data_IF_263005545596
#
_entry.id   IF_263005545596
#
_cell.length_a   1.000
_cell.length_b   1.000
_cell.length_c   1.000
_cell.angle_alpha   90.00
_cell.angle_beta   90.00
_cell.angle_gamma   90.00
#
_symmetry.space_group_name_H-M   'P 1'
#
loop_
_entity.id
_entity.type
_entity.pdbx_description
1 polymer ?
#
# COMPACT_ATOMS: atom_id res chain seq x y z
N UNK A 1 -7.61 -9.01 10.51
CA UNK A 1 -6.98 -8.81 11.29
C UNK A 1 -6.47 -7.02 10.56
N UNK A 2 -6.85 -6.02 11.09
CA UNK A 2 -6.25 -4.55 10.34
C UNK A 2 -4.98 -4.02 11.34
N UNK A 3 -4.14 -3.43 10.70
CA UNK A 3 -2.80 -2.71 11.28
C UNK A 3 -2.89 -0.95 11.08
N UNK A 4 -3.87 -0.56 10.24
CA UNK A 4 -4.01 0.67 9.49
C UNK A 4 -2.68 1.03 9.74
N UNK A 5 -2.23 2.24 10.49
CA UNK A 5 -0.62 2.70 10.43
C UNK A 5 -0.20 2.13 11.15
N UNK A 6 0.09 1.18 12.22
CA UNK A 6 0.70 0.70 12.90
C UNK A 6 1.64 -0.23 12.03
N UNK A 7 3.05 0.09 12.36
CA UNK A 7 4.16 -0.32 11.77
C UNK A 7 4.77 -1.57 12.98
N UNK A 8 4.71 -2.61 12.47
CA UNK A 8 4.91 -4.33 12.65
C UNK A 8 6.83 -4.46 12.94
N UNK A 9 7.18 -4.30 13.95
CA UNK A 9 8.67 -3.92 14.43
C UNK A 9 9.36 -3.08 13.35
N UNK A 10 10.40 -3.56 12.68
CA UNK A 10 11.23 -3.12 11.65
C UNK A 10 10.22 -3.01 10.33
N UNK A 11 10.56 -2.06 9.43
CA UNK A 11 10.44 -2.06 7.94
C UNK A 11 10.52 -3.01 7.35
N UNK A 12 11.48 -3.51 7.34
CA UNK A 12 12.20 -4.70 6.68
C UNK A 12 11.24 -6.01 7.42
N UNK A 13 11.08 -5.99 8.63
CA UNK A 13 9.97 -7.39 8.90
C UNK A 13 8.36 -7.16 8.35
N UNK A 14 7.89 -5.70 8.67
CA UNK A 14 6.55 -5.50 7.90
C UNK A 14 6.28 -5.70 6.47
N UNK A 15 7.38 -5.16 5.85
CA UNK A 15 7.23 -5.59 4.77
C UNK A 15 7.47 -7.08 4.61
N UNK A 16 8.42 -8.06 5.26
CA UNK A 16 8.49 -9.24 5.03
C UNK A 16 6.89 -10.20 5.33
N UNK A 17 5.94 -9.77 6.67
CA UNK A 17 4.86 -10.23 6.79
C UNK A 17 3.66 -9.91 5.74
N UNK A 18 4.02 -8.64 4.56
CA UNK A 18 3.53 -8.00 3.44
C UNK A 18 3.04 -9.11 2.72
N UNK A 19 4.61 -9.33 2.27
CA UNK A 19 5.05 -10.10 1.69
C UNK A 19 4.11 -11.68 1.55
N UNK A 20 4.74 -12.12 2.46
CA UNK A 20 4.19 -13.17 2.99
C UNK A 20 2.63 -13.45 3.02
N UNK A 21 2.07 -12.43 3.36
CA UNK A 21 0.49 -12.34 3.32
C UNK A 21 -0.53 -12.28 1.69
N UNK A 22 0.47 -11.46 1.01
CA UNK A 22 0.07 -11.20 -0.39
C UNK A 22 0.42 -11.97 -1.25
N UNK A 23 1.65 -12.77 -1.63
CA UNK A 23 2.19 -13.62 -2.69
C UNK A 23 1.24 -14.47 -3.08
N UNK A 24 0.79 -14.89 -4.00
CA UNK A 24 0.28 -15.59 -4.76
C UNK A 24 -1.47 -15.20 -4.60
N UNK A 25 -1.82 -14.22 -4.01
CA UNK A 25 -2.94 -13.61 -3.60
C UNK A 25 -3.94 -13.43 -4.70
N UNK A 26 -5.34 -13.99 -4.94
CA UNK A 26 -6.21 -12.97 -5.88
C UNK A 26 -6.80 -12.21 -5.23
N UNK A 27 -7.53 -12.89 -4.05
CA UNK A 27 -8.53 -12.09 -3.88
C UNK A 27 -8.26 -11.55 -2.06
N UNK A 28 -8.51 -10.19 -1.61
CA UNK A 28 -8.09 -10.05 -0.53
C UNK A 28 -9.73 -10.01 0.34
N UNK A 29 -9.67 -10.84 1.08
CA UNK A 29 -10.95 -10.84 1.85
C UNK A 29 -11.30 -9.77 2.88
N UNK A 30 -10.05 -9.24 3.01
CA UNK A 30 -10.28 -8.11 3.95
C UNK A 30 -9.89 -7.08 3.31
N UNK A 31 -8.70 -6.13 4.17
CA UNK A 31 -8.39 -4.64 4.17
C UNK A 31 -6.96 -5.35 3.05
N UNK A 32 -6.70 -4.51 2.09
CA UNK A 32 -5.29 -4.37 1.52
C UNK A 32 -4.43 -2.95 2.10
N UNK A 33 -3.84 -3.71 3.16
CA UNK A 33 -2.65 -2.34 3.42
C UNK A 33 -1.41 -2.50 3.07
N UNK A 34 -1.04 -1.18 2.21
CA UNK A 34 0.69 -1.31 2.00
C UNK A 34 1.09 -0.04 2.28
N UNK A 35 2.13 -0.52 3.43
CA UNK A 35 2.51 0.55 4.51
C UNK A 35 3.97 0.44 4.85
N UNK A 36 4.58 1.50 4.61
CA UNK A 36 5.51 1.70 5.28
C UNK A 36 7.06 0.82 4.36
N UNK A 37 6.73 1.05 3.26
CA UNK A 37 7.52 0.33 2.12
C UNK A 37 8.47 1.68 1.48
N UNK A 38 9.84 0.51 1.43
CA UNK A 38 10.96 1.52 1.47
C UNK A 38 11.35 1.42 -0.49
N UNK A 39 12.39 2.53 -0.91
CA UNK A 39 12.40 2.29 -2.22
C UNK A 39 13.04 1.31 -2.78
N UNK A 40 14.06 0.37 -2.08
CA UNK A 40 14.59 -0.69 -2.91
C UNK A 40 13.81 -1.97 -2.70
N UNK A 41 12.37 -1.69 -2.17
CA UNK A 41 11.69 -2.97 -2.18
C UNK A 41 10.74 -3.72 -3.04
N UNK A 42 10.44 -4.74 -3.82
CA UNK A 42 9.80 -4.80 -4.59
C UNK A 42 8.62 -5.80 -4.35
N UNK A 43 7.61 -4.88 -4.80
CA UNK A 43 6.12 -5.03 -4.52
C UNK A 43 5.09 -5.91 -5.92
N UNK A 44 6.64 -6.47 -6.57
CA UNK A 44 5.63 -7.21 -7.62
C UNK A 44 4.88 -8.39 -7.32
N UNK A 45 4.70 -8.83 -6.10
CA UNK A 45 4.19 -9.72 -4.95
C UNK A 45 2.43 -9.32 -5.25
N UNK A 46 2.06 -7.69 -5.57
CA UNK A 46 1.11 -7.29 -5.68
C UNK A 46 -0.08 -7.08 -6.95
N UNK A 47 1.17 -7.52 -8.03
CA UNK A 47 0.36 -7.98 -9.21
C UNK A 47 -0.68 -8.69 -9.88
N UNK A 48 -0.57 -10.06 -8.95
CA UNK A 48 -1.81 -11.28 -8.69
C UNK A 48 -3.13 -10.62 -7.78
N UNK A 49 -2.95 -9.47 -7.32
CA UNK A 49 -4.38 -9.18 -6.36
C UNK A 49 -5.50 -8.47 -7.93
N UNK A 50 -6.43 -9.22 -7.60
CA UNK A 50 -7.73 -8.82 -8.34
C UNK A 50 -9.03 -8.16 -7.85
N UNK A 51 -9.31 -8.59 -6.47
CA UNK A 51 -10.56 -7.79 -6.12
C UNK A 51 -9.98 -7.74 -4.29
N UNK A 52 -10.50 -6.46 -3.60
CA UNK A 52 -10.38 -6.18 -2.23
C UNK A 52 -11.82 -6.31 -1.76
N UNK A 53 -12.19 -6.97 -0.57
CA UNK A 53 -13.21 -6.78 0.04
C UNK A 53 -13.29 -6.01 1.06
N UNK A 54 -12.30 -5.11 1.87
CA UNK A 54 -12.42 -4.35 2.15
C UNK A 54 -11.92 -2.95 1.53
N UNK A 55 -11.30 -2.03 2.47
CA UNK A 55 -10.87 -1.27 1.89
C UNK A 55 -9.59 -1.07 1.52
N UNK A 56 -8.56 -0.51 0.78
CA UNK A 56 -7.34 -0.21 0.15
C UNK A 56 -7.07 0.98 0.67
N UNK A 57 -5.79 0.36 1.84
CA UNK A 57 -4.56 1.83 2.51
C UNK A 57 -3.23 1.92 1.76
N UNK A 58 -3.09 3.03 1.28
CA UNK A 58 -1.84 3.07 0.68
C UNK A 58 -1.10 4.33 1.60
N UNK A 59 -0.53 3.96 2.22
CA UNK A 59 0.66 5.31 3.25
C UNK A 59 1.79 4.86 3.37
N UNK A 60 2.25 6.00 3.80
CA UNK A 60 3.89 6.13 4.55
C UNK A 60 4.76 5.34 3.12
N UNK A 61 4.78 5.35 2.22
CA UNK A 61 5.82 4.51 1.07
C UNK A 61 6.58 5.62 0.41
N UNK A 62 7.74 5.05 0.54
CA UNK A 62 8.76 4.98 -0.54
C UNK A 62 8.84 5.33 -1.84
N UNK A 63 8.35 3.34 -2.35
CA UNK A 63 8.41 3.30 -3.83
C UNK A 63 7.91 3.97 -4.75
N UNK A 64 8.51 4.13 -5.84
CA UNK A 64 7.97 5.18 -6.59
C UNK A 64 6.51 4.28 -7.60
N UNK A 65 6.25 3.11 -7.30
CA UNK A 65 5.23 2.44 -7.82
C UNK A 65 4.42 1.46 -6.94
N UNK A 66 3.13 1.27 -6.70
CA UNK A 66 2.47 0.38 -6.45
C UNK A 66 1.79 -0.27 -7.68
N UNK A 67 2.09 -1.81 -7.80
CA UNK A 67 1.84 -2.30 -9.01
C UNK A 67 0.61 -3.20 -8.88
N UNK A 68 -0.17 -2.45 -8.80
CA UNK A 68 -2.25 -3.01 -8.57
C UNK A 68 -2.58 -3.19 -10.01
N UNK A 69 -2.18 -3.70 -10.79
CA UNK A 69 -2.38 -3.47 -12.31
C UNK A 69 -3.46 -4.24 -12.52
N UNK A 70 -3.68 -5.57 -11.19
CA UNK A 70 -4.81 -6.25 -12.16
C UNK A 70 -6.15 -5.97 -10.94
N UNK A 71 -5.97 -5.10 -10.19
CA UNK A 71 -7.03 -5.05 -9.18
C UNK A 71 -8.02 -4.24 -9.98
N UNK A 72 -9.18 -5.07 -9.74
CA UNK A 72 -10.35 -4.51 -10.81
C UNK A 72 -11.48 -4.04 -10.00
N UNK A 73 -11.53 -4.57 -8.62
CA UNK A 73 -12.70 -4.68 -7.45
C UNK A 73 -12.02 -4.18 -6.36
N UNK A 74 -12.28 -3.13 -5.54
CA UNK A 74 -12.72 -2.53 -4.13
C UNK A 74 -13.93 -2.68 -3.64
N UNK A 75 -14.48 -3.79 -2.68
CA UNK A 75 -16.11 -3.92 -2.63
C UNK A 75 -16.62 -2.65 -1.41
N UNK A 76 -15.40 -2.56 -0.68
CA UNK A 76 -15.63 -1.73 0.35
C UNK A 76 -16.76 -2.05 1.86
N UNK A 77 -16.79 -3.41 1.77
CA UNK A 77 -17.50 -4.05 2.76
C UNK A 77 -17.24 -3.20 4.32
N UNK A 78 -15.92 -2.87 4.13
CA UNK A 78 -15.12 -2.24 5.56
C UNK A 78 -14.78 -0.87 4.95
N UNK A 79 -14.78 0.07 5.37
CA UNK A 79 -14.31 1.47 4.88
C UNK A 79 -13.20 2.26 5.91
N UNK A 80 -12.41 2.27 5.54
CA UNK A 80 -11.57 3.21 6.24
C UNK A 80 -11.85 4.38 6.79
N UNK A 81 -11.40 4.51 8.47
CA UNK A 81 -12.15 5.88 9.32
C UNK A 81 -14.09 5.75 8.69
N UNK A 82 -14.82 4.86 7.96
CA UNK A 82 -15.61 4.67 8.20
C UNK A 82 -16.20 5.33 6.53
N UNK A 83 -15.02 5.68 5.64
CA UNK A 83 -15.89 6.73 4.58
C UNK A 83 -14.97 6.43 3.51
N UNK A 84 -13.46 5.70 3.44
CA UNK A 84 -13.11 5.27 2.44
C UNK A 84 -12.63 4.14 1.79
N UNK A 85 -13.32 3.28 0.77
CA UNK A 85 -12.74 2.09 0.48
C UNK A 85 -11.31 2.31 -0.55
N UNK A 86 -10.57 3.23 -0.78
CA UNK A 86 -9.56 3.83 -0.98
C UNK A 86 -8.83 5.12 -0.64
N UNK A 87 -7.97 5.01 0.10
CA UNK A 87 -7.08 6.21 0.71
C UNK A 87 -5.66 5.94 0.39
N UNK A 88 -4.84 7.05 0.01
CA UNK A 88 -3.80 7.42 -0.67
C UNK A 88 -3.04 8.65 -0.03
N UNK A 89 -2.39 8.39 1.20
CA UNK A 89 -1.94 9.60 1.80
C UNK A 89 -0.18 9.25 2.13
N UNK A 90 0.54 10.47 2.42
CA UNK A 90 1.83 10.86 3.01
C UNK A 90 2.81 9.66 2.19
N UNK A 91 2.60 9.40 0.95
CA UNK A 91 3.80 8.16 0.22
C UNK A 91 4.71 9.22 -0.37
N UNK A 92 5.59 9.74 0.43
CA UNK A 92 6.83 10.60 0.43
C UNK A 92 8.18 10.31 1.37
N UNK A 93 9.00 10.15 1.18
CA UNK A 93 10.26 10.44 1.96
C UNK A 93 10.46 11.67 1.62
N UNK A 94 11.10 12.40 3.41
CA UNK A 94 10.81 13.86 3.63
C UNK A 94 12.32 14.11 4.11
N UNK A 95 13.40 14.24 3.46
CA UNK A 95 14.64 14.75 4.44
C UNK A 95 14.18 16.05 5.50
N UNK A 96 14.27 14.91 6.98
CA UNK A 96 13.82 16.04 7.82
C UNK A 96 14.94 16.90 8.26
N UNK A 97 16.20 16.78 7.67
CA UNK A 97 17.50 17.52 8.21
C UNK A 97 17.32 19.11 7.25
N UNK A 98 16.19 19.01 6.80
CA UNK A 98 16.64 20.05 5.35
C UNK A 98 15.36 20.98 5.89
N UNK A 99 15.91 22.25 6.38
CA UNK A 99 15.16 23.19 6.56
C UNK A 99 13.59 23.90 5.61
N UNK A 100 13.42 23.53 4.65
CA UNK A 100 12.67 23.23 3.22
C UNK A 100 12.07 22.23 3.14
N UNK A 101 11.45 22.28 2.27
CA UNK A 101 10.64 20.87 1.57
C UNK A 101 11.38 20.17 1.27
N UNK A 102 12.01 19.46 0.73
CA UNK A 102 12.74 18.67 0.24
C UNK A 102 12.07 17.07 0.60
N UNK A 103 11.64 16.71 -0.92
CA UNK A 103 11.31 15.36 -1.21
C UNK A 103 12.29 14.48 -1.65
N UNK A 104 13.08 13.23 -1.20
CA UNK A 104 13.37 12.79 -1.96
C UNK A 104 13.12 11.47 -2.90
N UNK A 105 12.61 10.98 -2.62
CA UNK A 105 11.88 9.83 -3.00
C UNK A 105 10.18 9.82 -2.59
N UNK A 106 9.25 8.64 -3.39
CA UNK A 106 7.76 8.88 -2.97
C UNK A 106 6.79 7.89 -4.09
N UNK A 107 6.05 7.61 -3.67
CA UNK A 107 4.85 7.41 -5.03
C UNK A 107 4.28 8.19 -5.89
N UNK A 108 5.18 7.67 -7.28
CA UNK A 108 4.93 8.60 -8.41
C UNK A 108 3.45 7.69 -9.76
N UNK A 109 2.91 6.18 -9.02
CA UNK A 109 2.35 5.57 -9.76
C UNK A 109 1.74 4.37 -9.15
N UNK A 110 0.27 4.58 -8.88
CA UNK A 110 -0.24 3.33 -8.74
C UNK A 110 -0.99 2.37 -9.23
N UNK A 111 -0.81 2.05 -10.47
CA UNK A 111 -0.98 1.51 -11.57
C UNK A 111 -2.60 0.59 -11.74
N UNK A 112 -3.30 1.25 -11.01
CA UNK A 112 -4.75 0.69 -11.26
C UNK A 112 -5.73 1.30 -12.03
N UNK A 113 -4.87 0.42 -13.56
CA UNK A 113 -5.19 0.67 -15.03
C UNK A 113 -6.71 -0.40 -15.11
N UNK A 114 -6.69 -1.65 -14.11
CA UNK A 114 -7.99 -2.20 -14.31
C UNK A 114 -9.15 -2.03 -13.07
N UNK A 115 -9.17 -1.13 -12.38
CA UNK A 115 -10.16 -0.79 -11.59
C UNK A 115 -10.99 0.24 -12.03
N UNK A 116 -12.43 -0.55 -12.24
CA UNK A 116 -13.79 0.25 -12.45
C UNK A 116 -14.91 0.55 -12.00
#
# INVERSE_FOLDING_TARGET
MSNQLTLLGTREYHYGNMKRMYSNCNIVLENLEITYTQEHQDLSFLKSIQEVGGYVLIAMNEVATIPLVNLHLIRGQNLYEGQYALLVMSNYNRNHSSPTLNYTSGLMQLQLSNLT
#
